data_IF_083439323091
#
_entry.id   IF_083439323091
#
_cell.length_a   1.000
_cell.length_b   1.000
_cell.length_c   1.000
_cell.angle_alpha   90.00
_cell.angle_beta   90.00
_cell.angle_gamma   90.00
#
_symmetry.space_group_name_H-M   'P 1'
#
loop_
_entity.id
_entity.type
_entity.pdbx_description
1 polymer ?
#
# COMPACT_ATOMS: atom_id res chain seq x y z
N UNK A 1 26.74 -26.15 -24.94
CA UNK A 1 24.87 -25.92 -24.52
C UNK A 1 24.04 -25.67 -25.19
N UNK A 2 23.36 -26.30 -25.25
CA UNK A 2 22.22 -25.70 -26.84
C UNK A 2 21.85 -24.76 -26.53
N UNK A 3 21.63 -23.26 -27.55
CA UNK A 3 21.64 -22.20 -27.40
C UNK A 3 19.81 -22.34 -27.35
N UNK A 4 19.47 -22.49 -25.92
CA UNK A 4 17.88 -22.62 -26.04
C UNK A 4 17.38 -21.18 -25.48
N UNK A 5 16.81 -21.04 -26.64
CA UNK A 5 15.88 -19.19 -26.75
C UNK A 5 15.38 -19.22 -25.21
N UNK A 6 15.84 -18.64 -24.87
CA UNK A 6 14.70 -18.14 -23.64
C UNK A 6 13.63 -16.91 -23.95
N UNK A 7 12.60 -17.33 -23.54
CA UNK A 7 11.17 -16.57 -23.56
C UNK A 7 10.53 -15.94 -22.10
N UNK A 8 9.94 -14.84 -22.68
CA UNK A 8 9.77 -13.87 -21.04
C UNK A 8 8.01 -14.83 -21.42
N UNK A 9 7.77 -15.41 -20.00
CA UNK A 9 6.20 -15.93 -19.72
C UNK A 9 5.57 -15.33 -18.70
N UNK A 10 4.59 -15.25 -18.63
CA UNK A 10 4.18 -14.38 -17.55
C UNK A 10 3.66 -14.93 -16.85
N UNK A 11 3.86 -14.70 -14.81
CA UNK A 11 3.35 -14.91 -13.73
C UNK A 11 2.51 -13.80 -12.88
N UNK A 12 1.84 -14.50 -12.22
CA UNK A 12 1.34 -13.21 -10.93
C UNK A 12 2.08 -13.36 -9.59
N UNK A 13 2.29 -12.45 -9.42
CA UNK A 13 3.18 -11.67 -8.57
C UNK A 13 2.66 -12.31 -6.86
N UNK A 14 1.42 -12.59 -7.03
CA UNK A 14 0.49 -12.93 -5.83
C UNK A 14 1.60 -14.69 -5.38
N UNK A 15 1.80 -14.95 -6.13
CA UNK A 15 3.25 -16.55 -5.94
C UNK A 15 4.52 -16.17 -4.82
N UNK A 16 4.55 -14.75 -4.59
CA UNK A 16 5.83 -14.39 -4.23
C UNK A 16 5.29 -13.80 -2.85
N UNK A 17 4.09 -14.06 -1.73
CA UNK A 17 3.78 -14.13 -0.62
C UNK A 17 4.01 -14.93 0.10
N UNK A 18 4.68 -14.40 1.48
CA UNK A 18 4.92 -15.53 2.79
C UNK A 18 4.28 -16.77 2.69
N UNK A 19 3.06 -16.48 2.01
CA UNK A 19 2.05 -18.15 2.62
C UNK A 19 2.92 -18.80 1.37
N UNK A 20 2.78 -18.63 0.37
CA UNK A 20 3.66 -19.56 -0.83
C UNK A 20 5.33 -19.80 -0.61
N UNK A 21 5.85 -18.76 -0.11
CA UNK A 21 7.38 -19.03 0.18
C UNK A 21 7.35 -20.26 1.09
N UNK A 22 6.54 -20.67 2.42
CA UNK A 22 6.56 -21.68 3.26
C UNK A 22 5.92 -22.75 2.69
N UNK A 23 4.95 -22.75 1.48
CA UNK A 23 4.77 -23.76 1.41
C UNK A 23 5.47 -24.74 0.32
N UNK A 24 5.78 -23.77 -0.62
CA UNK A 24 6.73 -24.34 -1.56
C UNK A 24 7.93 -24.10 -1.67
N UNK A 25 8.94 -23.52 -1.18
CA UNK A 25 9.83 -23.01 -0.73
C UNK A 25 11.16 -23.52 -1.97
N UNK A 26 11.87 -24.56 -2.38
CA UNK A 26 12.58 -24.49 -3.37
C UNK A 26 12.14 -25.31 -4.36
N UNK A 27 11.04 -25.97 -4.48
CA UNK A 27 9.88 -26.59 -5.66
C UNK A 27 9.62 -25.09 -6.83
N UNK A 28 9.93 -23.76 -6.22
CA UNK A 28 9.04 -22.72 -7.07
C UNK A 28 9.96 -23.10 -8.30
N UNK A 29 11.23 -23.43 -8.43
CA UNK A 29 11.97 -23.69 -9.59
C UNK A 29 11.62 -24.84 -10.89
N UNK A 30 10.67 -25.93 -10.13
CA UNK A 30 10.34 -27.22 -10.80
C UNK A 30 8.59 -26.76 -11.31
N UNK A 31 7.94 -25.69 -9.87
CA UNK A 31 6.78 -24.83 -10.61
C UNK A 31 7.17 -24.09 -11.69
N UNK A 32 7.97 -22.98 -11.52
CA UNK A 32 7.55 -22.02 -12.49
C UNK A 32 8.06 -22.79 -13.71
N UNK A 33 9.12 -23.58 -14.09
CA UNK A 33 9.04 -24.74 -15.16
C UNK A 33 7.97 -25.55 -16.04
N UNK A 34 7.12 -26.45 -15.09
CA UNK A 34 6.12 -26.22 -15.74
C UNK A 34 4.54 -25.76 -15.94
N UNK A 35 4.59 -23.96 -15.50
CA UNK A 35 4.70 -22.80 -16.19
C UNK A 35 5.02 -22.73 -17.68
N UNK A 36 6.00 -22.31 -17.90
CA UNK A 36 7.02 -22.35 -19.07
C UNK A 36 6.67 -23.62 -20.07
N UNK A 37 6.86 -24.82 -19.42
CA UNK A 37 6.61 -26.07 -20.39
C UNK A 37 4.75 -26.30 -20.52
N UNK A 38 3.88 -25.19 -20.10
CA UNK A 38 2.59 -25.08 -20.53
C UNK A 38 2.12 -25.02 -21.57
N UNK A 39 1.60 -26.21 -22.62
CA UNK A 39 1.27 -25.84 -23.97
C UNK A 39 0.22 -25.72 -24.20
N UNK A 40 -0.69 -26.19 -23.50
CA UNK A 40 -2.46 -25.76 -23.40
C UNK A 40 -2.93 -25.66 -22.16
N UNK A 41 -4.14 -24.73 -21.92
CA UNK A 41 -4.93 -24.51 -21.37
C UNK A 41 -6.17 -24.97 -20.90
N UNK A 42 -6.70 -25.61 -19.81
CA UNK A 42 -8.18 -25.98 -20.00
C UNK A 42 -8.79 -25.41 -18.57
N UNK A 43 -10.01 -24.82 -18.85
CA UNK A 43 -10.78 -24.22 -18.05
C UNK A 43 -11.95 -25.47 -17.42
N UNK A 44 -11.26 -25.84 -16.08
CA UNK A 44 -12.22 -26.27 -15.82
C UNK A 44 -12.93 -26.42 -14.52
N UNK A 45 -14.03 -26.39 -14.19
CA UNK A 45 -14.81 -25.85 -12.66
C UNK A 45 -14.31 -24.38 -12.16
N UNK A 46 -14.34 -23.64 -13.38
CA UNK A 46 -14.06 -22.22 -13.22
C UNK A 46 -12.59 -22.14 -12.62
N UNK A 47 -11.46 -22.81 -12.89
CA UNK A 47 -10.49 -23.31 -12.93
C UNK A 47 -9.01 -23.59 -13.86
N UNK A 48 -8.27 -22.44 -13.84
CA UNK A 48 -7.20 -22.81 -15.47
C UNK A 48 -6.38 -24.15 -14.98
N UNK A 49 -6.58 -24.88 -15.57
CA UNK A 49 -5.97 -25.88 -15.51
C UNK A 49 -4.42 -26.15 -16.33
N UNK A 50 -3.22 -25.65 -16.60
CA UNK A 50 -2.13 -25.91 -17.45
C UNK A 50 -1.41 -27.44 -18.07
N UNK A 51 -1.88 -28.02 -19.07
CA UNK A 51 -1.33 -28.91 -20.03
C UNK A 51 0.13 -28.98 -20.08
N UNK A 52 0.87 -29.76 -19.24
CA UNK A 52 2.41 -29.40 -19.37
C UNK A 52 2.18 -30.27 -20.43
N UNK A 53 3.77 -29.93 -21.69
CA UNK A 53 4.53 -30.59 -22.15
C UNK A 53 3.53 -31.64 -23.16
N UNK A 54 1.59 -31.35 -23.32
CA UNK A 54 0.87 -32.13 -23.88
C UNK A 54 0.24 -32.98 -22.84
N UNK A 55 0.78 -33.53 -22.11
CA UNK A 55 0.25 -34.94 -21.18
C UNK A 55 1.56 -35.59 -21.71
N UNK A 56 2.70 -35.38 -22.22
CA UNK A 56 3.69 -36.35 -21.77
C UNK A 56 4.51 -36.90 -20.86
N UNK A 57 4.43 -38.46 -20.67
CA UNK A 57 4.71 -38.86 -19.23
C UNK A 57 5.80 -39.01 -18.94
N UNK A 58 6.68 -37.55 -18.02
CA UNK A 58 7.28 -36.91 -17.40
C UNK A 58 8.13 -38.12 -16.42
N UNK A 59 9.26 -38.40 -16.85
CA UNK A 59 10.34 -39.28 -15.40
C UNK A 59 10.68 -38.28 -14.74
N UNK A 60 10.83 -38.85 -13.31
CA UNK A 60 11.38 -37.88 -12.43
C UNK A 60 13.34 -37.24 -12.78
N UNK A 61 13.85 -38.27 -13.49
CA UNK A 61 15.28 -38.43 -14.09
C UNK A 61 15.28 -37.09 -14.97
N UNK A 62 13.99 -37.25 -16.07
CA UNK A 62 14.06 -35.70 -16.99
C UNK A 62 13.90 -35.10 -16.48
N UNK A 63 13.12 -34.69 -15.61
CA UNK A 63 13.21 -32.88 -14.77
C UNK A 63 14.41 -32.64 -13.67
N UNK A 64 15.09 -33.75 -12.86
CA UNK A 64 16.31 -33.79 -12.12
C UNK A 64 17.61 -33.34 -12.82
N UNK A 65 17.60 -33.76 -14.33
CA UNK A 65 18.72 -33.29 -15.44
C UNK A 65 18.46 -31.98 -15.35
N UNK A 66 17.25 -31.52 -15.89
CA UNK A 66 17.18 -29.92 -16.07
C UNK A 66 17.61 -29.11 -15.46
N UNK A 67 17.96 -29.25 -13.35
CA UNK A 67 18.32 -28.38 -12.82
C UNK A 67 18.89 -28.91 -12.11
N UNK A 68 20.01 -30.23 -12.42
CA UNK A 68 21.26 -30.79 -12.11
C UNK A 68 21.29 -30.75 -10.99
N UNK A 69 20.31 -31.90 -10.04
CA UNK A 69 19.70 -32.05 -9.13
C UNK A 69 19.65 -33.30 -8.82
N UNK A 70 19.07 -34.39 -7.66
CA UNK A 70 19.03 -35.79 -7.73
C UNK A 70 17.43 -35.64 -7.82
N UNK A 71 17.23 -36.97 -8.78
CA UNK A 71 15.70 -37.54 -8.66
C UNK A 71 14.71 -37.56 -7.20
N UNK A 72 15.39 -37.73 -6.01
CA UNK A 72 15.04 -38.18 -4.78
C UNK A 72 14.61 -36.42 -4.70
N UNK A 73 15.07 -35.63 -4.90
CA UNK A 73 14.80 -33.83 -4.61
C UNK A 73 13.97 -33.66 -5.49
N UNK A 74 13.53 -34.15 -7.10
CA UNK A 74 12.38 -33.97 -7.53
C UNK A 74 11.01 -34.87 -7.01
N UNK A 75 11.18 -35.56 -6.43
CA UNK A 75 10.05 -36.26 -6.05
C UNK A 75 9.30 -35.74 -4.83
N UNK A 76 10.53 -35.18 -4.02
CA UNK A 76 9.70 -34.32 -2.64
C UNK A 76 9.48 -32.93 -3.15
N UNK A 77 9.77 -32.58 -4.30
CA UNK A 77 9.13 -31.26 -4.78
C UNK A 77 7.73 -31.78 -5.69
N UNK A 78 7.54 -32.45 -6.51
CA UNK A 78 6.35 -33.32 -6.62
C UNK A 78 5.46 -33.60 -5.67
N UNK A 79 5.68 -34.03 -4.64
CA UNK A 79 4.48 -34.50 -3.53
C UNK A 79 4.35 -32.82 -2.99
N UNK A 80 5.03 -32.04 -2.91
CA UNK A 80 5.20 -30.74 -1.85
C UNK A 80 4.29 -30.16 -2.98
N UNK A 81 4.58 -29.97 -3.80
CA UNK A 81 3.61 -29.47 -4.91
C UNK A 81 2.19 -29.74 -5.00
N UNK A 82 2.28 -31.25 -5.12
CA UNK A 82 0.75 -31.90 -5.09
C UNK A 82 0.03 -31.88 -3.62
N UNK A 83 0.78 -31.97 -2.78
CA UNK A 83 0.02 -31.97 -1.51
C UNK A 83 -0.52 -30.29 -1.04
N UNK A 84 0.14 -29.46 -1.66
CA UNK A 84 -0.71 -28.00 -1.71
C UNK A 84 -1.33 -27.35 -2.87
N UNK A 85 -1.80 -28.14 -3.51
CA UNK A 85 -2.74 -28.02 -4.79
C UNK A 85 -2.17 -26.90 -5.75
N UNK A 86 -0.73 -27.04 -5.96
CA UNK A 86 -0.12 -26.63 -7.20
C UNK A 86 -0.21 -27.02 -8.01
N UNK A 87 -0.40 -28.35 -8.29
CA UNK A 87 -0.72 -29.39 -9.40
C UNK A 87 -0.91 -30.66 -9.37
N UNK A 88 -1.45 -31.04 -10.59
CA UNK A 88 -2.08 -32.66 -10.31
C UNK A 88 -1.44 -33.55 -10.58
N UNK A 89 -0.63 -34.64 -10.27
CA UNK A 89 -0.05 -35.83 -11.06
C UNK A 89 -0.94 -36.65 -11.54
N UNK A 90 -1.02 -37.31 -12.49
CA UNK A 90 -1.46 -38.28 -12.87
C UNK A 90 -0.40 -39.58 -13.52
N UNK A 91 -0.77 -40.54 -12.60
CA UNK A 91 0.36 -41.59 -12.76
C UNK A 91 -0.11 -42.01 -14.09
N UNK A 92 0.83 -42.53 -15.54
CA UNK A 92 0.31 -42.70 -16.57
C UNK A 92 1.48 -44.18 -16.45
N UNK A 93 1.51 -45.02 -18.14
CA UNK A 93 2.63 -46.27 -17.94
C UNK A 93 3.84 -45.85 -17.97
N UNK A 94 4.72 -44.63 -18.41
CA UNK A 94 6.09 -44.34 -18.73
C UNK A 94 6.54 -43.51 -17.80
N UNK A 95 5.79 -42.73 -16.76
CA UNK A 95 5.87 -41.25 -16.07
C UNK A 95 4.46 -40.74 -14.89
N UNK A 96 4.65 -39.26 -14.82
CA UNK A 96 3.34 -38.95 -14.49
C UNK A 96 3.17 -37.91 -15.88
N UNK A 97 2.16 -37.80 -15.90
CA UNK A 97 0.97 -37.18 -16.23
C UNK A 97 0.93 -35.42 -15.06
N UNK A 98 1.23 -34.26 -15.84
CA UNK A 98 1.66 -32.98 -14.63
C UNK A 98 0.62 -32.40 -15.21
N UNK A 99 -0.50 -31.49 -14.47
CA UNK A 99 -1.57 -30.39 -14.74
C UNK A 99 -1.41 -29.27 -13.70
N UNK A 100 -0.93 -28.39 -14.27
CA UNK A 100 -0.67 -27.30 -12.97
C UNK A 100 -1.78 -26.32 -13.06
N UNK A 101 -2.19 -25.60 -11.61
CA UNK A 101 -3.37 -24.89 -11.51
C UNK A 101 -2.54 -23.81 -11.90
N UNK A 102 -3.74 -22.68 -12.06
CA UNK A 102 -3.50 -21.71 -12.31
C UNK A 102 -2.61 -20.99 -13.12
N UNK A 103 -1.88 -21.74 -14.32
CA UNK A 103 -1.20 -21.70 -15.09
C UNK A 103 -1.44 -20.35 -16.00
N UNK A 104 -2.72 -19.84 -16.39
CA UNK A 104 -2.67 -18.20 -16.87
C UNK A 104 -1.68 -17.96 -17.74
N UNK A 105 -0.90 -18.88 -18.46
CA UNK A 105 0.09 -18.48 -19.44
C UNK A 105 -0.48 -17.86 -20.67
N UNK A 106 -1.93 -18.24 -21.14
CA UNK A 106 -2.24 -17.49 -22.69
C UNK A 106 -3.99 -16.51 -22.00
N UNK A 107 -4.12 -16.31 -20.75
CA UNK A 107 -4.63 -15.37 -20.47
C UNK A 107 -4.55 -13.76 -21.00
N UNK A 108 -2.99 -13.50 -21.17
CA UNK A 108 -2.82 -12.09 -21.85
C UNK A 108 -2.97 -12.45 -23.24
N UNK A 109 -3.11 -13.57 -23.79
CA UNK A 109 -3.09 -13.11 -25.41
C UNK A 109 -4.72 -13.28 -25.65
N UNK A 110 -5.64 -13.22 -24.96
CA UNK A 110 -6.89 -12.82 -25.49
C UNK A 110 -7.54 -11.29 -26.07
N UNK A 111 -6.56 -11.28 -27.34
CA UNK A 111 -6.71 -10.78 -28.23
C UNK A 111 -8.53 -10.54 -29.20
N UNK A 112 -9.16 -9.56 -28.14
CA UNK A 112 -10.71 -9.69 -29.08
C UNK A 112 -10.70 -10.65 -30.73
N UNK A 113 -10.80 -11.76 -31.01
CA UNK A 113 -11.76 -11.89 -32.26
C UNK A 113 -13.10 -11.74 -32.04
N UNK A 114 -13.37 -10.48 -32.14
CA UNK A 114 -14.54 -10.25 -32.32
C UNK A 114 -14.03 -9.92 -34.47
N UNK A 115 -14.86 -11.14 -35.12
CA UNK A 115 -15.02 -10.76 -36.50
C UNK A 115 -15.86 -9.77 -36.88
N UNK A 116 -15.62 -8.55 -37.00
CA UNK A 116 -16.16 -7.56 -37.50
C UNK A 116 -15.53 -6.71 -38.88
N UNK A 117 -16.08 -7.34 -39.91
CA UNK A 117 -15.30 -6.83 -41.15
C UNK A 117 -14.52 -5.78 -41.95
N UNK A 118 -13.13 -6.11 -42.24
CA UNK A 118 -13.16 -5.14 -44.00
C UNK A 118 -12.45 -3.34 -42.93
N UNK A 119 -11.28 -3.58 -43.31
CA UNK A 119 -9.83 -2.86 -44.06
C UNK A 119 -8.83 -3.31 -43.74
N UNK A 120 -7.85 -4.00 -44.44
CA UNK A 120 -6.30 -3.36 -44.83
C UNK A 120 -5.79 -1.66 -44.47
N UNK A 121 -5.06 -1.44 -43.93
CA UNK A 121 -4.33 -0.52 -43.94
C UNK A 121 -2.66 -1.17 -43.43
N UNK A 122 -1.65 -0.55 -44.41
CA UNK A 122 0.06 -0.95 -43.97
C UNK A 122 0.41 -0.59 -42.82
N UNK A 123 1.58 -1.31 -42.44
CA UNK A 123 1.98 -0.99 -41.81
C UNK A 123 3.36 0.31 -42.37
N UNK A 124 3.84 1.84 -41.07
CA UNK A 124 4.43 2.58 -40.80
C UNK A 124 4.95 2.85 -39.81
N UNK A 125 6.03 3.08 -40.27
CA UNK A 125 6.70 3.04 -38.17
C UNK A 125 7.43 4.10 -37.72
N UNK A 126 7.39 4.60 -36.39
CA UNK A 126 8.25 6.02 -35.90
C UNK A 126 7.17 7.03 -35.78
N UNK A 127 7.53 7.73 -35.17
CA UNK A 127 7.31 8.17 -33.10
C UNK A 127 6.33 9.42 -32.69
N UNK A 128 6.91 10.21 -31.57
CA UNK A 128 6.01 10.14 -30.64
C UNK A 128 5.39 11.09 -29.99
N UNK A 129 4.67 11.00 -28.66
CA UNK A 129 4.01 12.12 -27.98
C UNK A 129 2.26 11.86 -28.14
N UNK A 130 2.16 12.23 -26.51
CA UNK A 130 1.08 13.02 -26.36
C UNK A 130 -0.62 12.35 -26.55
N UNK A 131 -1.08 12.21 -24.92
CA UNK A 131 -2.14 12.21 -24.20
C UNK A 131 -3.83 11.38 -24.58
N UNK A 132 -3.90 10.92 -23.90
CA UNK A 132 -5.88 11.14 -23.22
C UNK A 132 -6.43 10.06 -24.06
N UNK A 133 -6.93 8.88 -23.88
CA UNK A 133 -7.92 8.33 -23.08
C UNK A 133 -8.09 6.94 -22.63
N UNK A 134 -7.84 6.10 -21.42
CA UNK A 134 -8.98 6.26 -20.60
C UNK A 134 -9.62 5.14 -20.73
N UNK A 135 -9.93 3.79 -21.20
CA UNK A 135 -10.71 2.74 -20.06
C UNK A 135 -10.29 1.56 -20.20
N UNK A 136 -9.83 1.47 -19.36
CA UNK A 136 -9.49 -0.35 -18.81
C UNK A 136 -10.04 -0.17 -17.18
N UNK A 137 -11.44 -0.83 -17.32
CA UNK A 137 -12.31 -0.64 -16.29
C UNK A 137 -11.36 -2.10 -15.49
N UNK A 138 -10.26 -2.17 -14.75
CA UNK A 138 -9.72 -2.93 -13.96
C UNK A 138 -10.16 -2.47 -12.62
N UNK A 139 -11.44 -3.08 -11.89
CA UNK A 139 -11.72 -2.92 -10.16
C UNK A 139 -10.76 -4.01 -9.88
N UNK A 140 -9.24 -3.28 -9.61
CA UNK A 140 -8.56 -3.33 -8.35
C UNK A 140 -8.93 -2.25 -7.40
N UNK A 141 -9.02 -3.28 -6.04
CA UNK A 141 -9.67 -2.43 -4.96
C UNK A 141 -8.05 -1.76 -4.55
N UNK A 142 -7.88 -0.82 -4.97
CA UNK A 142 -7.24 -0.01 -4.45
C UNK A 142 -7.25 0.97 -3.49
N UNK A 143 -7.06 1.24 -2.29
CA UNK A 143 -7.76 1.71 -1.22
C UNK A 143 -7.20 3.16 -1.81
N UNK A 144 -8.06 4.79 -1.12
CA UNK A 144 -7.44 5.56 -1.51
C UNK A 144 -6.23 6.22 -0.61
N UNK A 145 -6.13 5.23 0.28
CA UNK A 145 -5.02 5.08 1.04
C UNK A 145 -3.30 4.64 0.36
N UNK A 146 -3.62 3.49 -0.59
CA UNK A 146 -2.75 2.97 -1.44
C UNK A 146 -2.19 4.24 -2.40
N UNK A 147 -3.57 4.71 -2.89
CA UNK A 147 -2.48 5.77 -3.89
C UNK A 147 -1.45 6.77 -3.12
N UNK A 148 -2.37 7.25 -2.23
CA UNK A 148 -1.64 8.55 -1.43
C UNK A 148 -0.22 7.92 -0.57
N UNK A 149 0.25 6.30 -0.51
CA UNK A 149 0.69 5.86 -0.42
C UNK A 149 1.81 6.39 -1.77
N UNK A 150 1.55 6.17 -2.66
CA UNK A 150 2.29 6.33 -3.98
C UNK A 150 3.07 7.25 -4.33
N UNK A 151 1.97 7.98 -3.96
CA UNK A 151 1.84 9.68 -4.52
C UNK A 151 3.23 10.49 -3.59
N UNK A 152 3.34 9.88 -3.01
CA UNK A 152 4.44 10.37 -1.35
C UNK A 152 5.91 9.56 -1.89
N UNK A 153 5.83 8.34 -2.28
CA UNK A 153 6.82 7.55 -2.54
C UNK A 153 7.84 8.53 -3.88
N UNK A 154 6.79 8.33 -4.92
CA UNK A 154 7.03 8.82 -6.24
C UNK A 154 7.58 10.32 -5.78
N UNK A 155 7.07 11.39 -4.91
CA UNK A 155 7.68 12.55 -4.35
C UNK A 155 9.16 12.28 -3.94
N UNK A 156 9.38 11.31 -3.21
CA UNK A 156 10.57 11.53 -2.08
C UNK A 156 11.28 10.77 -3.28
N UNK A 157 11.33 9.77 -3.92
CA UNK A 157 12.16 9.36 -4.65
C UNK A 157 12.77 10.48 -5.64
N UNK A 158 11.83 11.56 -6.57
CA UNK A 158 12.52 12.60 -7.22
C UNK A 158 13.35 13.61 -6.28
N UNK A 159 13.12 13.80 -5.23
CA UNK A 159 14.09 14.52 -4.20
C UNK A 159 14.95 13.98 -4.01
N UNK A 160 15.17 12.71 -3.72
CA UNK A 160 16.36 12.23 -3.67
C UNK A 160 17.31 11.58 -4.63
N UNK A 161 16.45 11.65 -6.14
CA UNK A 161 17.12 11.41 -7.12
C UNK A 161 17.84 12.55 -7.42
N UNK A 162 17.38 13.98 -7.37
CA UNK A 162 17.95 15.08 -7.45
C UNK A 162 18.96 15.17 -6.55
N UNK A 163 18.93 14.79 -5.53
CA UNK A 163 20.06 15.05 -4.10
C UNK A 163 21.66 14.21 -4.72
N UNK A 164 21.17 13.14 -5.23
CA UNK A 164 22.64 12.10 -5.27
C UNK A 164 23.11 11.79 -6.60
N UNK A 165 21.89 12.89 -7.53
CA UNK A 165 22.72 12.62 -8.94
C UNK A 165 22.38 11.47 -10.00
N UNK A 166 21.91 10.17 -9.13
CA UNK A 166 21.25 9.07 -9.62
C UNK A 166 19.70 8.92 -9.47
N UNK A 167 18.73 8.02 -9.54
CA UNK A 167 17.95 6.79 -9.30
C UNK A 167 17.60 6.39 -8.66
N UNK A 168 17.19 6.57 -7.50
CA UNK A 168 17.35 5.95 -5.73
C UNK A 168 16.10 5.58 -5.59
N UNK A 169 15.41 4.16 -5.78
CA UNK A 169 13.89 4.21 -5.31
C UNK A 169 13.94 4.04 -3.58
N UNK A 170 12.75 4.05 -3.01
CA UNK A 170 12.29 3.92 -1.52
C UNK A 170 12.66 2.27 -1.14
N UNK A 171 13.29 2.43 -0.07
CA UNK A 171 13.03 0.91 0.71
C UNK A 171 11.87 0.43 0.93
N UNK A 172 11.52 -0.83 1.24
CA UNK A 172 10.68 -1.56 1.96
C UNK A 172 10.35 -0.98 3.04
N UNK A 173 11.47 -0.52 4.00
CA UNK A 173 11.10 0.35 5.19
C UNK A 173 11.08 1.55 5.10
N UNK A 174 10.96 2.40 3.73
CA UNK A 174 10.61 3.68 3.53
C UNK A 174 9.10 3.54 3.34
N UNK A 175 8.57 2.65 2.18
CA UNK A 175 7.32 2.03 2.16
C UNK A 175 6.42 2.12 3.57
N UNK A 176 6.89 1.33 4.46
CA UNK A 176 6.61 1.16 6.09
C UNK A 176 6.09 2.99 6.67
N UNK A 177 7.00 3.54 6.73
CA UNK A 177 7.15 4.88 7.03
C UNK A 177 6.29 5.67 6.56
N UNK A 178 5.86 5.70 5.04
CA UNK A 178 4.86 6.66 4.63
C UNK A 178 3.16 5.53 5.01
N UNK A 179 3.35 4.23 5.16
CA UNK A 179 2.18 4.03 5.15
C UNK A 179 1.77 5.01 6.59
N UNK A 180 2.48 4.88 7.28
CA UNK A 180 2.45 5.39 9.21
C UNK A 180 1.70 6.54 8.67
N UNK A 181 2.70 7.47 8.10
CA UNK A 181 1.95 8.77 8.16
C UNK A 181 0.89 9.02 7.62
N UNK A 182 -0.12 7.97 6.46
CA UNK A 182 -0.82 8.52 6.16
C UNK A 182 -2.13 7.48 7.00
N UNK A 183 -1.51 6.68 7.59
CA UNK A 183 -2.48 5.99 8.76
C UNK A 183 -2.56 6.97 10.00
N UNK A 184 -1.92 7.93 10.32
CA UNK A 184 -2.07 8.63 11.00
C UNK A 184 -2.91 9.79 10.89
N UNK A 185 -3.40 9.58 9.47
CA UNK A 185 -4.46 10.67 8.80
C UNK A 185 -3.51 12.05 8.63
N UNK A 186 -2.22 12.11 7.90
CA UNK A 186 -1.79 13.60 7.41
C UNK A 186 -2.22 13.93 5.93
N UNK A 187 -2.98 14.60 5.46
CA UNK A 187 -3.42 14.97 4.40
C UNK A 187 -1.89 14.96 3.18
N UNK A 188 -2.29 13.70 1.79
CA UNK A 188 -1.29 13.92 1.03
C UNK A 188 0.20 15.14 0.85
N UNK A 189 -1.24 16.06 0.08
CA UNK A 189 -0.94 17.18 0.18
C UNK A 189 -0.07 18.03 1.06
N UNK A 190 0.08 17.84 2.25
CA UNK A 190 0.62 18.31 3.56
C UNK A 190 2.18 17.76 3.55
N UNK A 191 1.61 16.48 3.81
CA UNK A 191 3.04 15.85 3.64
C UNK A 191 4.12 15.96 2.40
N UNK A 192 3.85 15.87 1.40
CA UNK A 192 4.81 16.52 0.24
C UNK A 192 5.64 17.81 0.36
N UNK A 193 4.10 18.88 0.81
CA UNK A 193 4.78 19.90 1.58
C UNK A 193 6.06 20.09 2.61
N UNK A 194 5.41 19.22 3.31
CA UNK A 194 6.52 19.50 4.33
C UNK A 194 7.93 18.11 4.19
N UNK A 195 7.51 17.46 3.00
CA UNK A 195 8.61 16.68 2.60
C UNK A 195 10.15 17.71 1.63
N UNK A 196 9.17 18.35 1.12
CA UNK A 196 9.91 19.21 0.50
C UNK A 196 10.49 20.34 1.40
N UNK A 197 9.78 20.95 2.48
CA UNK A 197 10.57 21.76 3.41
C UNK A 197 11.72 21.02 4.12
N UNK A 198 11.64 19.92 4.60
CA UNK A 198 12.55 19.00 5.16
C UNK A 198 13.78 18.60 4.21
N UNK A 199 14.07 18.50 3.33
CA UNK A 199 14.95 18.68 2.24
C UNK A 199 15.32 19.96 1.91
N UNK A 200 14.69 20.74 1.72
CA UNK A 200 15.45 22.20 1.34
C UNK A 200 16.46 22.95 3.25
N UNK A 201 15.32 22.49 4.20
CA UNK A 201 16.25 22.34 5.39
C UNK A 201 17.51 21.81 5.57
N UNK A 202 17.52 20.78 5.10
CA UNK A 202 18.69 19.63 4.88
C UNK A 202 19.68 20.47 4.41
N UNK A 203 19.69 21.25 3.11
CA UNK A 203 20.43 21.79 2.10
C UNK A 203 20.82 22.67 2.92
N UNK A 204 19.87 23.67 3.33
CA UNK A 204 20.96 24.60 4.13
C UNK A 204 21.83 24.57 5.48
N UNK A 205 21.79 23.59 6.01
CA UNK A 205 22.27 23.12 7.02
C UNK A 205 23.66 22.13 6.40
N UNK A 206 23.28 22.03 5.50
CA UNK A 206 24.70 20.82 5.20
C UNK A 206 25.95 21.40 4.83
N UNK A 207 26.66 20.46 5.55
CA UNK A 207 28.12 21.09 5.48
C UNK A 207 29.31 20.50 4.57
N UNK A 208 28.68 19.07 4.15
CA UNK A 208 29.27 18.42 3.12
C UNK A 208 28.61 17.97 2.25
N UNK A 209 28.79 17.99 1.01
CA UNK A 209 28.27 17.63 -0.05
C UNK A 209 27.73 15.95 -0.49
N UNK A 210 29.07 15.36 0.60
CA UNK A 210 28.65 14.14 1.19
C UNK A 210 27.27 13.43 1.54
N UNK A 211 27.10 14.55 2.30
CA UNK A 211 25.41 14.26 3.49
C UNK A 211 23.99 13.98 2.39
N UNK A 212 23.42 12.99 2.36
CA UNK A 212 22.52 13.35 1.82
C UNK A 212 21.25 12.48 2.52
N UNK A 213 19.98 12.71 2.75
CA UNK A 213 19.00 11.85 3.60
C UNK A 213 18.90 10.45 2.71
N UNK A 214 18.81 9.65 3.36
CA UNK A 214 19.14 7.88 3.05
C UNK A 214 18.08 7.66 3.09
N UNK A 215 17.18 8.10 4.33
CA UNK A 215 15.83 7.08 4.27
C UNK A 215 14.57 8.04 5.24
N UNK A 216 13.59 7.42 4.99
CA UNK A 216 12.46 8.31 4.62
C UNK A 216 12.28 9.03 6.06
N UNK A 217 12.63 8.06 7.29
CA UNK A 217 12.26 7.65 8.75
C UNK A 217 12.94 8.96 9.18
N UNK A 218 13.79 10.17 8.46
CA UNK A 218 14.06 10.82 8.97
C UNK A 218 12.73 12.18 8.67
N UNK A 219 12.40 11.80 7.61
CA UNK A 219 11.46 12.95 6.93
C UNK A 219 10.26 13.03 7.93
N UNK A 220 9.86 11.44 8.36
CA UNK A 220 9.08 10.78 9.10
C UNK A 220 9.08 11.56 10.52
N UNK A 221 9.88 11.74 11.22
CA UNK A 221 9.99 12.65 12.06
C UNK A 221 9.18 13.94 12.00
N UNK A 222 10.13 14.58 11.29
CA UNK A 222 9.40 16.33 10.88
C UNK A 222 8.33 16.31 10.92
N UNK A 223 8.03 15.62 9.93
CA UNK A 223 6.42 15.60 9.72
C UNK A 223 5.11 15.53 10.72
N UNK A 224 5.52 13.91 11.36
CA UNK A 224 5.31 13.86 13.10
C UNK A 224 5.00 14.95 13.93
N UNK A 225 6.40 16.08 14.38
CA UNK A 225 6.49 17.09 15.08
C UNK A 225 5.73 18.09 14.86
N UNK A 226 5.89 17.77 13.20
CA UNK A 226 4.84 19.63 13.16
C UNK A 226 3.21 19.23 12.79
N UNK A 227 2.80 17.95 12.96
CA UNK A 227 1.70 17.30 12.84
C UNK A 227 0.77 17.82 13.98
N UNK A 228 1.38 16.72 14.82
CA UNK A 228 1.07 16.84 16.52
C UNK A 228 1.37 18.10 17.00
N UNK A 229 2.45 18.93 16.56
CA UNK A 229 2.15 20.64 17.14
C UNK A 229 0.71 21.41 16.37
N UNK A 230 0.45 21.09 15.26
CA UNK A 230 -0.72 21.62 14.63
C UNK A 230 -2.03 20.99 15.59
N UNK A 231 -2.31 19.94 15.63
CA UNK A 231 -2.73 19.09 16.45
C UNK A 231 -3.42 19.61 17.53
N UNK A 232 -2.26 19.91 18.67
CA UNK A 232 -2.08 20.51 19.80
C UNK A 232 -2.59 22.30 19.73
N UNK A 233 -2.25 22.90 19.05
CA UNK A 233 -2.88 24.20 18.56
C UNK A 233 -4.60 24.20 18.26
N UNK A 234 -4.61 23.33 17.27
CA UNK A 234 -6.52 23.50 17.41
C UNK A 234 -7.05 23.16 18.21
N UNK A 235 -6.54 22.22 19.00
CA UNK A 235 -6.89 21.50 20.24
C UNK A 235 -7.19 22.76 21.62
N UNK A 236 -5.86 23.59 21.85
CA UNK A 236 -5.81 24.53 22.51
C UNK A 236 -6.57 25.92 22.45
N UNK A 237 -6.78 25.92 20.98
CA UNK A 237 -7.87 27.24 20.46
C UNK A 237 -9.55 26.51 20.86
N UNK A 238 -10.09 25.30 20.14
CA UNK A 238 -11.07 25.11 20.81
C UNK A 238 -11.14 24.90 22.35
N UNK A 239 -10.11 24.79 23.46
CA UNK A 239 -10.72 24.68 24.32
C UNK A 239 -10.59 26.27 25.15
N UNK A 240 -9.84 27.15 24.65
CA UNK A 240 -10.07 28.31 24.78
C UNK A 240 -11.54 29.32 24.03
N UNK A 241 -11.73 28.74 23.16
CA UNK A 241 -13.30 29.11 22.62
C UNK A 241 -14.40 28.60 23.57
N UNK A 242 -13.91 27.07 23.88
CA UNK A 242 -14.78 26.58 25.03
C UNK A 242 -14.92 27.81 26.43
N UNK A 243 -14.20 27.80 26.93
CA UNK A 243 -13.63 28.62 28.20
C UNK A 243 -14.33 29.87 28.23
N UNK A 244 -14.02 30.87 26.81
CA UNK A 244 -14.76 32.07 26.44
C UNK A 244 -16.43 31.71 26.66
N UNK A 245 -16.69 30.40 26.15
CA UNK A 245 -18.44 30.69 26.29
C UNK A 245 -18.86 30.46 27.68
N UNK A 246 -18.65 29.46 27.82
CA UNK A 246 -18.44 29.52 30.08
C UNK A 246 -18.52 30.95 30.30
N UNK A 247 -17.33 31.48 30.39
CA UNK A 247 -17.25 32.57 31.03
C UNK A 247 -18.01 33.65 30.89
N UNK A 248 -18.81 33.92 29.63
CA UNK A 248 -20.03 34.45 28.97
C UNK A 248 -21.05 34.38 29.33
N UNK A 249 -21.47 32.91 30.25
CA UNK A 249 -22.86 32.40 30.80
C UNK A 249 -23.15 33.06 32.33
N UNK A 250 -21.56 33.33 33.17
CA UNK A 250 -21.46 33.25 34.18
C UNK A 250 -21.84 34.58 34.31
N UNK A 251 -21.88 35.74 33.26
CA UNK A 251 -22.43 37.11 33.38
C UNK A 251 -23.45 37.64 33.68
N UNK A 252 -24.48 36.70 34.24
CA UNK A 252 -25.61 36.84 34.65
C UNK A 252 -25.91 37.00 35.68
N UNK A 253 -25.72 37.92 36.70
CA UNK A 253 -26.35 38.76 37.65
C UNK A 253 -25.48 39.88 37.62
N UNK A 254 -25.80 40.91 37.06
CA UNK A 254 -25.96 42.26 37.56
C UNK A 254 -27.48 43.05 36.98
N UNK A 255 -28.10 43.20 37.16
CA UNK A 255 -29.47 44.10 36.83
C UNK A 255 -30.12 43.93 37.92
N UNK A 256 -30.32 44.76 38.89
CA UNK A 256 -31.38 45.29 39.30
C UNK A 256 -31.92 45.49 40.74
N UNK A 257 -31.61 46.20 41.90
CA UNK A 257 -32.72 46.94 42.89
C UNK A 257 -31.87 47.14 44.49
N UNK A 258 -32.26 47.62 44.78
CA UNK A 258 -32.31 49.20 45.22
C UNK A 258 -31.88 50.37 45.76
N UNK A 259 -31.87 51.50 44.80
CA UNK A 259 -31.95 52.43 45.56
C UNK A 259 -32.85 52.81 46.87
N UNK A 260 -31.54 53.24 47.99
CA UNK A 260 -32.06 53.33 49.44
C UNK A 260 -32.75 54.44 49.12
N UNK A 261 -33.97 54.98 49.03
CA UNK A 261 -34.23 55.78 49.09
C UNK A 261 -34.57 56.29 51.06
N UNK A 262 -33.56 57.55 50.91
CA UNK A 262 -34.34 58.32 52.54
C UNK A 262 -35.01 58.55 53.28
N UNK A 263 -35.54 57.84 54.15
CA UNK A 263 -36.60 58.39 55.16
C UNK A 263 -37.28 57.55 56.07
N UNK A 264 -36.29 57.30 57.33
CA UNK A 264 -36.94 56.85 58.88
C UNK A 264 -37.12 58.19 59.85
N UNK A 265 -37.86 58.77 59.80
CA UNK A 265 -37.93 59.93 60.81
C UNK A 265 -37.70 59.17 62.40
N UNK A 266 -36.96 58.43 62.52
CA UNK A 266 -37.00 57.75 64.18
C UNK A 266 -35.09 57.05 63.90
N UNK A 267 -34.40 58.43 64.06
CA UNK A 267 -32.77 58.38 64.32
C UNK A 267 -32.46 57.18 64.82
N UNK A 268 -32.16 55.62 64.42
CA UNK A 268 -31.62 55.02 65.20
C UNK A 268 -31.79 54.39 66.42
N UNK A 269 -32.25 54.47 67.12
CA UNK A 269 -32.94 53.95 68.38
C UNK A 269 -33.48 52.76 68.23
N UNK A 270 -33.21 51.51 68.71
CA UNK A 270 -33.97 49.81 69.07
C UNK A 270 -33.78 49.89 70.21
N UNK A 271 -35.03 50.60 71.03
CA UNK A 271 -34.89 50.36 72.04
C UNK A 271 -35.46 48.69 72.65
N UNK A 272 -34.91 47.95 73.42
CA UNK A 272 -34.92 46.72 74.23
C UNK A 272 -35.73 46.70 74.97
N UNK A 273 -37.20 45.77 74.60
CA UNK A 273 -38.54 45.97 75.48
C UNK A 273 -38.57 44.64 76.04
N UNK A 274 -38.18 44.66 77.63
CA UNK A 274 -37.78 43.37 78.46
C UNK A 274 -39.63 43.04 78.60
N UNK A 275 -39.42 41.78 78.64
CA UNK A 275 -40.92 41.08 79.29
C UNK A 275 -40.89 41.36 80.33
N UNK A 276 -42.07 41.39 80.86
CA UNK A 276 -42.22 40.84 82.28
C UNK A 276 -42.81 39.83 82.55
N UNK A 277 -42.00 39.24 83.90
CA UNK A 277 -43.19 37.90 84.10
C UNK A 277 -44.67 38.39 85.00
N UNK A 278 -45.85 37.04 84.77
CA UNK A 278 -46.74 37.07 85.09
C UNK A 278 -46.84 35.86 85.32
#
# INVERSE_FOLDING_TARGET
MKNDKSYPFPTYSGLLNSEHYDKIGPALWLFLWFISSTTKEIEKDGVSWGIVLGHKPLKAREMAAVFGVSEKTVRRWLELLENHDYIKAVRAPYGLMISVKHSKKFSFRSDNTVHGSLKERPFSPQTPDTNDRTDIDKTNKYTAADDAVDHIANRFTQLRSAQEGRTVYPSSRDYQAIARIVAIGVPVTQTIKWLEECFQAFENRRTAASETIKAFRYCSKFIEDRFFAQQAKKNAAIQHERMKKHDKTNNRTDFGRAEKRETSITGGQTGRIRRKQV
#
